data_IF_760206005419
#
_entry.id   IF_760206005419
#
_cell.length_a   1.000
_cell.length_b   1.000
_cell.length_c   1.000
_cell.angle_alpha   90.00
_cell.angle_beta   90.00
_cell.angle_gamma   90.00
#
_symmetry.space_group_name_H-M   'P 1'
#
loop_
_entity.id
_entity.type
_entity.pdbx_description
1 polymer ?
#
# COMPACT_ATOMS: atom_id res chain seq x y z
N UNK A 1 5.13 -14.41 -19.65
CA UNK A 1 5.55 -14.54 -18.40
C UNK A 1 6.42 -13.05 -18.05
N UNK A 2 7.69 -13.19 -19.32
CA UNK A 2 9.01 -12.38 -18.95
C UNK A 2 8.38 -11.03 -19.62
N UNK A 3 7.53 -10.78 -20.35
CA UNK A 3 6.59 -9.37 -20.83
C UNK A 3 6.38 -8.90 -19.82
N UNK A 4 5.70 -9.48 -19.16
CA UNK A 4 4.64 -8.47 -17.65
C UNK A 4 5.55 -8.38 -16.79
N UNK A 5 7.04 -8.84 -16.65
CA UNK A 5 8.05 -8.79 -15.92
C UNK A 5 9.41 -7.57 -15.89
N UNK A 6 8.99 -7.26 -17.16
CA UNK A 6 9.54 -6.15 -18.07
C UNK A 6 10.01 -4.92 -17.10
N UNK A 7 9.02 -4.24 -16.76
CA UNK A 7 8.33 -3.36 -15.91
C UNK A 7 9.12 -3.33 -14.38
N UNK A 8 8.85 -4.30 -14.02
CA UNK A 8 9.52 -4.59 -12.68
C UNK A 8 11.01 -5.08 -12.80
N UNK A 9 11.14 -5.69 -13.66
CA UNK A 9 13.26 -5.64 -14.00
C UNK A 9 13.83 -4.37 -14.15
N UNK A 10 13.09 -3.37 -14.54
CA UNK A 10 13.37 -2.39 -14.91
C UNK A 10 13.90 -1.22 -13.83
N UNK A 11 12.79 -1.05 -13.16
CA UNK A 11 12.68 -0.60 -11.55
C UNK A 11 13.54 -1.05 -10.90
N UNK A 12 14.45 -2.38 -10.83
CA UNK A 12 14.98 -3.13 -10.14
C UNK A 12 16.53 -2.34 -10.72
N UNK A 13 16.98 -3.23 -12.26
CA UNK A 13 18.12 -2.20 -12.23
C UNK A 13 18.02 -0.60 -12.49
N UNK A 14 16.95 -0.02 -12.64
CA UNK A 14 17.50 1.26 -11.79
C UNK A 14 17.91 1.71 -10.87
N UNK A 15 17.08 0.49 -9.99
CA UNK A 15 17.67 1.29 -8.32
C UNK A 15 19.75 0.72 -8.42
N UNK A 16 20.05 0.39 -8.89
CA UNK A 16 21.68 0.25 -9.55
C UNK A 16 22.20 1.53 -10.12
N UNK A 17 21.48 1.96 -10.84
CA UNK A 17 22.04 3.12 -11.63
C UNK A 17 22.44 4.51 -11.36
N UNK A 18 23.04 5.08 -11.37
CA UNK A 18 23.53 6.76 -11.12
C UNK A 18 22.34 7.29 -11.42
N UNK A 19 22.09 8.06 -10.85
CA UNK A 19 21.20 9.49 -11.60
C UNK A 19 21.33 10.08 -12.40
N UNK A 20 22.63 9.85 -13.25
CA UNK A 20 23.01 10.87 -14.40
C UNK A 20 22.47 9.82 -15.43
N UNK A 21 22.46 8.35 -15.28
CA UNK A 21 22.19 7.61 -16.19
C UNK A 21 20.48 7.45 -16.39
N UNK A 22 19.89 7.98 -15.19
CA UNK A 22 18.98 8.07 -14.75
C UNK A 22 17.62 8.71 -16.01
N UNK A 23 18.91 10.30 -15.52
CA UNK A 23 17.96 11.50 -16.52
C UNK A 23 19.06 11.57 -17.65
N UNK A 24 19.57 10.47 -18.50
CA UNK A 24 20.62 10.92 -19.51
C UNK A 24 19.37 11.03 -20.92
N UNK A 25 19.70 11.62 -21.77
CA UNK A 25 18.75 11.94 -22.91
C UNK A 25 20.48 11.54 -24.43
N UNK A 26 20.24 10.29 -24.81
CA UNK A 26 19.21 9.69 -24.90
C UNK A 26 19.37 8.01 -23.66
N UNK A 27 18.05 7.95 -23.62
CA UNK A 27 17.96 7.23 -22.55
C UNK A 27 18.45 5.29 -22.63
N UNK A 28 19.16 5.09 -21.27
CA UNK A 28 20.07 4.20 -21.50
C UNK A 28 19.29 3.03 -20.97
N UNK A 29 18.76 2.02 -21.81
CA UNK A 29 18.39 0.56 -21.01
C UNK A 29 19.15 -0.17 -20.37
N UNK A 30 20.78 -0.75 -20.89
CA UNK A 30 21.26 -1.30 -19.84
C UNK A 30 22.20 -0.40 -19.27
N UNK A 31 22.25 -0.53 -17.84
CA UNK A 31 23.50 0.37 -16.79
C UNK A 31 24.34 0.00 -17.39
N UNK A 32 25.42 1.30 -17.74
CA UNK A 32 26.79 1.40 -17.97
C UNK A 32 27.65 1.06 -16.92
N UNK A 33 27.14 1.65 -15.51
CA UNK A 33 27.78 1.26 -14.53
C UNK A 33 26.53 0.84 -13.05
N UNK A 34 27.37 -0.19 -13.05
CA UNK A 34 25.97 -0.84 -11.70
C UNK A 34 26.73 -0.33 -10.83
N UNK A 35 26.09 0.53 -9.98
CA UNK A 35 26.66 0.89 -8.36
C UNK A 35 25.53 0.83 -7.07
N UNK A 36 26.11 0.75 -6.16
CA UNK A 36 25.98 0.49 -4.67
C UNK A 36 25.21 1.84 -4.08
N UNK A 37 25.55 2.74 -4.99
CA UNK A 37 25.91 4.19 -4.12
C UNK A 37 24.39 4.78 -3.75
N UNK A 38 23.35 4.28 -4.15
CA UNK A 38 21.99 4.96 -4.10
C UNK A 38 21.76 3.92 -2.39
N UNK A 39 21.97 3.07 -2.43
CA UNK A 39 21.98 2.01 -1.06
C UNK A 39 22.66 2.74 -0.18
N UNK A 40 23.90 3.45 -0.14
CA UNK A 40 24.83 3.72 0.36
C UNK A 40 23.87 5.03 0.96
N UNK A 41 23.55 5.94 0.25
CA UNK A 41 22.89 7.05 0.49
C UNK A 41 21.79 7.00 1.57
N UNK A 42 21.01 5.99 1.35
CA UNK A 42 19.54 5.96 1.51
C UNK A 42 20.10 5.49 3.20
N UNK A 43 20.97 4.38 3.42
CA UNK A 43 21.41 4.23 4.88
C UNK A 43 22.34 5.36 5.22
N UNK A 44 22.76 6.67 4.94
CA UNK A 44 23.83 7.28 5.35
C UNK A 44 24.79 7.03 5.34
N UNK A 45 25.44 6.20 4.69
CA UNK A 45 27.30 5.99 4.57
C UNK A 45 27.20 7.27 3.59
N UNK A 46 27.35 8.28 3.30
CA UNK A 46 27.76 9.14 2.18
C UNK A 46 27.90 10.66 2.99
N UNK A 47 29.34 10.75 2.96
CA UNK A 47 29.37 12.49 3.75
C UNK A 47 28.44 13.03 3.21
N UNK A 48 27.57 13.82 3.99
CA UNK A 48 26.66 15.02 4.07
C UNK A 48 25.13 14.59 3.71
N UNK A 49 24.73 13.35 3.92
CA UNK A 49 23.24 13.53 3.40
C UNK A 49 22.82 12.26 5.05
N UNK A 50 21.29 13.43 5.45
CA UNK A 50 20.68 12.66 6.16
C UNK A 50 20.51 11.18 6.31
N UNK A 51 20.50 10.41 6.59
CA UNK A 51 19.73 8.95 6.77
C UNK A 51 18.19 8.99 6.50
N UNK A 52 17.65 7.88 5.63
CA UNK A 52 16.55 8.09 5.45
C UNK A 52 16.79 7.12 6.80
N UNK A 53 15.29 6.52 7.85
CA UNK A 53 14.96 6.30 8.61
C UNK A 53 13.69 4.62 7.83
N UNK A 54 14.38 3.79 6.89
CA UNK A 54 13.87 3.31 5.94
C UNK A 54 13.31 1.96 6.91
N UNK A 55 14.17 1.82 7.76
CA UNK A 55 13.54 0.49 8.55
C UNK A 55 12.57 0.78 9.27
N UNK A 56 12.44 2.02 9.96
CA UNK A 56 11.04 2.53 10.67
C UNK A 56 9.86 2.62 9.47
N UNK A 57 9.96 3.02 8.63
CA UNK A 57 8.78 3.27 7.44
C UNK A 57 8.30 1.78 7.11
N UNK A 58 9.33 0.66 6.89
CA UNK A 58 9.10 -0.39 6.78
C UNK A 58 8.68 -1.24 8.13
N UNK A 59 8.60 -0.77 9.35
CA UNK A 59 8.12 -1.49 10.29
C UNK A 59 6.89 -0.86 10.37
N UNK A 60 6.52 -0.31 10.09
CA UNK A 60 5.42 0.94 9.90
C UNK A 60 4.36 0.47 9.36
N UNK A 61 4.78 0.16 8.26
CA UNK A 61 4.05 -0.39 6.84
C UNK A 61 3.36 -1.95 7.36
N UNK A 62 4.34 -2.16 7.63
CA UNK A 62 4.15 -4.08 8.26
C UNK A 62 3.57 -3.98 9.01
N UNK A 63 3.46 -3.67 9.98
CA UNK A 63 2.18 -3.27 11.10
C UNK A 63 1.26 -2.78 10.54
N UNK A 64 1.09 -1.73 9.76
CA UNK A 64 -0.60 -1.59 9.33
C UNK A 64 -1.25 -2.39 8.42
N UNK A 65 -0.24 -3.25 7.45
CA UNK A 65 -0.79 -3.72 6.67
C UNK A 65 -1.19 -5.48 7.33
N UNK A 66 -0.08 -5.94 8.23
CA UNK A 66 -0.28 -7.57 9.15
C UNK A 66 -1.73 -6.85 9.98
N UNK A 67 -1.77 -5.95 10.54
CA UNK A 67 -3.11 -5.83 11.63
C UNK A 67 -4.40 -5.65 10.95
N UNK A 68 -4.21 -4.83 9.75
CA UNK A 68 -5.46 -4.32 8.73
C UNK A 68 -5.76 -5.99 8.17
N UNK A 69 -4.97 -6.76 7.79
CA UNK A 69 -5.41 -7.92 7.05
C UNK A 69 -5.95 -8.96 8.29
N UNK A 70 -5.54 -9.45 9.17
CA UNK A 70 -5.85 -10.10 10.15
C UNK A 70 -7.02 -9.40 10.47
N UNK A 71 -7.27 -8.42 11.21
CA UNK A 71 -8.78 -7.78 11.33
C UNK A 71 -10.12 -8.27 10.10
N UNK A 72 -9.47 -7.60 8.83
CA UNK A 72 -10.21 -7.69 7.45
C UNK A 72 -10.71 -9.27 7.72
N UNK A 73 -9.49 -10.70 7.41
CA UNK A 73 -9.76 -11.93 7.58
C UNK A 73 -11.08 -12.30 8.81
N UNK A 74 -10.83 -12.05 9.76
CA UNK A 74 -11.28 -12.35 10.95
C UNK A 74 -13.04 -11.62 10.67
N UNK A 75 -13.21 -10.59 10.37
CA UNK A 75 -14.54 -10.01 9.95
C UNK A 75 -14.97 -10.72 8.50
N UNK A 76 -14.27 -10.58 7.54
CA UNK A 76 -14.70 -11.04 5.84
C UNK A 76 -15.08 -13.07 6.07
N UNK A 77 -14.05 -13.45 6.88
CA UNK A 77 -14.55 -14.90 7.07
C UNK A 77 -16.02 -15.21 7.89
N UNK A 78 -16.00 -14.18 9.33
CA UNK A 78 -17.32 -14.18 9.79
C UNK A 78 -18.63 -14.02 9.47
N UNK A 79 -18.37 -12.59 8.50
CA UNK A 79 -19.65 -12.62 7.04
C UNK A 79 -19.41 -13.31 6.38
N UNK A 80 -18.71 -13.66 5.36
CA UNK A 80 -18.77 -14.81 3.95
C UNK A 80 -19.33 -15.84 4.73
N UNK A 81 -18.94 -16.30 6.36
CA UNK A 81 -19.94 -17.78 6.94
C UNK A 81 -20.72 -17.82 6.66
N UNK A 82 -21.71 -16.60 7.53
CA UNK A 82 -22.93 -16.00 7.25
C UNK A 82 -23.40 -16.09 6.33
N UNK A 83 -23.64 -15.81 5.55
CA UNK A 83 -23.70 -15.56 3.52
C UNK A 83 -23.49 -17.17 3.20
N UNK A 84 -22.56 -17.46 3.77
CA UNK A 84 -22.52 -18.87 2.94
C UNK A 84 -23.52 -20.59 3.44
N UNK A 85 -23.87 -20.39 4.76
CA UNK A 85 -24.14 -21.64 5.95
C UNK A 85 -25.74 -20.82 6.05
N UNK A 86 -25.77 -19.50 6.76
CA UNK A 86 -26.89 -19.04 6.99
C UNK A 86 -28.23 -18.97 6.05
N UNK A 87 -29.62 -19.13 6.07
CA UNK A 87 -30.91 -18.78 5.58
C UNK A 87 -31.36 -17.39 6.37
N UNK A 88 -31.17 -16.34 6.05
CA UNK A 88 -31.71 -14.89 6.50
C UNK A 88 -32.87 -14.13 5.45
N UNK A 89 -33.37 -13.41 6.21
CA UNK A 89 -34.19 -12.43 5.01
C UNK A 89 -33.44 -11.34 4.92
N UNK A 90 -33.57 -11.10 3.36
CA UNK A 90 -32.62 -10.19 2.68
C UNK A 90 -31.79 -10.43 2.64
N UNK A 91 -30.83 -11.46 2.86
CA UNK A 91 -29.82 -12.28 2.19
C UNK A 91 -28.91 -11.54 0.73
N UNK A 92 -30.03 -11.43 -0.35
CA UNK A 92 -29.53 -11.24 -1.41
C UNK A 92 -29.37 -9.51 -1.82
N UNK A 93 -30.42 -9.02 -0.79
CA UNK A 93 -30.69 -7.34 -0.56
C UNK A 93 -28.94 -7.12 -0.46
N UNK A 94 -28.48 -7.50 0.90
CA UNK A 94 -27.58 -7.11 1.52
C UNK A 94 -26.22 -7.76 0.83
N UNK A 95 -26.30 -8.62 0.05
CA UNK A 95 -25.22 -8.66 -0.81
C UNK A 95 -24.68 -7.82 -1.77
N UNK A 96 -26.07 -7.35 -2.10
CA UNK A 96 -25.98 -6.12 -3.33
C UNK A 96 -25.84 -5.11 -2.81
N UNK A 97 -26.61 -4.64 -1.46
CA UNK A 97 -25.69 -3.38 -1.16
C UNK A 97 -24.23 -3.38 -0.42
N UNK A 98 -23.40 -4.58 -0.29
CA UNK A 98 -22.24 -4.74 -0.12
C UNK A 98 -21.43 -4.73 -1.40
N UNK A 99 -21.98 -5.13 -2.62
CA UNK A 99 -21.02 -5.23 -3.64
C UNK A 99 -21.17 -3.66 -4.31
N UNK A 100 -22.24 -2.98 -3.95
CA UNK A 100 -22.68 -1.53 -4.58
C UNK A 100 -21.64 -0.43 -3.82
N UNK A 101 -21.58 -0.93 -2.33
CA UNK A 101 -20.41 0.06 -2.30
C UNK A 101 -19.22 -0.07 -2.17
N UNK A 102 -18.81 -1.21 -2.65
CA UNK A 102 -17.41 -1.57 -3.06
C UNK A 102 -16.93 -1.08 -4.44
N UNK A 103 -18.10 -0.79 -5.47
CA UNK A 103 -17.89 0.24 -6.38
C UNK A 103 -17.36 1.76 -6.18
N UNK A 104 -17.59 2.39 -4.85
CA UNK A 104 -17.23 3.67 -4.57
C UNK A 104 -15.85 3.56 -4.64
N UNK A 105 -15.09 4.92 -5.41
CA UNK A 105 -13.96 4.93 -5.72
C UNK A 105 -13.22 5.22 -4.62
N UNK A 106 -12.27 4.76 -3.79
CA UNK A 106 -11.50 4.79 -2.39
C UNK A 106 -10.79 6.59 -2.43
N UNK A 107 -10.59 6.79 -3.76
CA UNK A 107 -10.26 8.43 -3.65
C UNK A 107 -11.27 9.24 -3.49
N UNK A 108 -12.28 9.04 -3.48
CA UNK A 108 -13.63 9.50 -3.41
C UNK A 108 -13.91 9.87 -2.02
N UNK A 109 -13.84 9.01 -0.87
CA UNK A 109 -13.77 8.23 0.23
C UNK A 109 -12.51 9.49 1.27
N UNK A 110 -11.42 9.59 0.71
CA UNK A 110 -9.87 10.17 1.20
C UNK A 110 -10.59 12.11 1.85
N UNK A 111 -11.07 12.67 1.81
CA UNK A 111 -11.57 13.85 1.71
C UNK A 111 -12.45 13.97 3.25
N UNK A 112 -13.61 12.80 3.09
CA UNK A 112 -14.74 12.49 4.11
C UNK A 112 -13.90 12.05 5.15
N UNK A 113 -12.85 11.04 4.94
CA UNK A 113 -12.19 10.35 6.03
C UNK A 113 -11.45 11.16 7.13
N UNK A 114 -10.86 12.33 6.02
CA UNK A 114 -9.57 13.11 6.37
C UNK A 114 -10.55 13.99 7.79
N UNK A 115 -11.55 14.19 7.25
CA UNK A 115 -12.18 15.46 8.10
C UNK A 115 -12.84 14.80 9.31
N UNK A 116 -13.30 12.94 9.14
CA UNK A 116 -13.94 12.57 10.55
C UNK A 116 -12.48 12.61 11.35
N UNK A 117 -10.90 11.80 10.73
CA UNK A 117 -9.99 12.04 11.67
C UNK A 117 -9.79 13.30 12.05
N UNK A 118 -9.78 14.20 11.38
CA UNK A 118 -8.99 15.30 12.63
C UNK A 118 -10.07 15.84 13.68
N UNK A 119 -11.61 15.59 13.12
CA UNK A 119 -12.68 15.85 14.68
C UNK A 119 -12.25 14.33 15.57
N UNK A 120 -11.86 13.27 15.40
CA UNK A 120 -11.66 12.69 16.71
C UNK A 120 -10.18 12.67 17.11
N UNK A 121 -8.95 13.49 16.34
CA UNK A 121 -7.60 13.29 16.63
C UNK A 121 -6.80 12.61 16.56
N UNK A 122 -7.32 11.85 15.60
CA UNK A 122 -6.67 10.75 15.25
C UNK A 122 -5.74 10.74 13.79
N UNK A 123 -5.75 11.67 13.27
CA UNK A 123 -5.09 12.62 12.20
C UNK A 123 -3.06 11.58 12.27
N UNK A 124 -2.86 11.23 11.09
CA UNK A 124 -1.51 11.15 11.33
C UNK A 124 -1.39 9.52 12.53
N UNK A 125 -1.86 9.04 12.24
CA UNK A 125 -2.15 7.78 13.44
C UNK A 125 -2.24 6.55 12.43
N UNK A 126 -1.06 5.58 13.19
CA UNK A 126 -1.45 4.04 12.73
C UNK A 126 -2.60 3.37 12.72
N UNK A 127 -3.20 3.65 13.93
CA UNK A 127 -4.22 3.44 14.40
C UNK A 127 -5.73 3.56 13.17
N UNK A 128 -5.66 4.77 12.75
CA UNK A 128 -6.28 6.11 11.85
C UNK A 128 -6.13 5.21 10.59
N UNK A 129 -4.87 4.81 9.93
CA UNK A 129 -4.73 4.06 8.61
C UNK A 129 -4.95 2.36 8.77
N UNK A 130 -5.02 1.88 9.58
CA UNK A 130 -5.52 0.53 9.98
C UNK A 130 -7.09 0.37 9.79
N UNK A 131 -7.57 1.23 10.43
CA UNK A 131 -9.46 1.31 10.37
C UNK A 131 -9.60 1.43 8.68
N UNK A 132 -8.95 2.32 8.16
CA UNK A 132 -9.46 2.69 6.26
C UNK A 132 -9.28 1.47 6.23
N UNK A 133 -7.85 0.78 5.89
CA UNK A 133 -7.66 -0.22 5.20
C UNK A 133 -8.50 -1.40 5.72
N UNK A 134 -8.88 -1.77 6.76
CA UNK A 134 -10.04 -2.88 7.06
C UNK A 134 -11.14 -2.53 6.68
N UNK A 135 -11.86 -1.51 6.61
CA UNK A 135 -13.27 -0.95 5.65
C UNK A 135 -12.93 -0.72 4.19
N UNK A 136 -11.44 -0.80 3.84
CA UNK A 136 -11.50 -0.95 2.19
C UNK A 136 -11.37 -2.56 1.82
N UNK A 137 -10.87 -2.92 2.76
CA UNK A 137 -10.40 -4.63 2.54
C UNK A 137 -11.50 -5.31 2.70
N UNK A 138 -12.90 -5.46 3.78
CA UNK A 138 -13.45 -6.39 4.15
C UNK A 138 -14.74 -5.81 3.09
N UNK A 139 -15.35 -6.83 2.13
CA UNK A 139 -16.27 -6.15 1.39
C UNK A 139 -17.69 -6.06 1.60
#
# INVERSE_FOLDING_TARGET
MVIISVPGLWVVLSAFRPNREILARPPIWIPEQVTLNNFAKIFGFDEGQVAIPVLSYFINSLVIALTSTVIALVIGMAGGYAFARFRFRFKNAWFLGLMLFRTVPGIALSLPVFMLWSRLGIIDTKLGLIIVYVSLNVP
#
